data_IF_474269315691
#
_entry.id   IF_474269315691
#
_cell.length_a   1.000
_cell.length_b   1.000
_cell.length_c   1.000
_cell.angle_alpha   90.00
_cell.angle_beta   90.00
_cell.angle_gamma   90.00
#
_symmetry.space_group_name_H-M   'P 1'
#
loop_
_entity.id
_entity.type
_entity.pdbx_description
1 polymer ?
#
# COMPACT_ATOMS: atom_id res chain seq x y z
N UNK A 1 -15.14 1.11 -8.50
CA UNK A 1 -14.46 1.15 -6.92
C UNK A 1 -14.11 2.44 -6.70
N UNK A 2 -15.04 2.84 -5.49
CA UNK A 2 -14.12 4.00 -5.12
C UNK A 2 -13.29 4.05 -4.06
N UNK A 3 -12.03 5.56 -5.07
CA UNK A 3 -10.62 5.06 -3.45
C UNK A 3 -11.04 6.63 -3.06
N UNK A 4 -10.22 6.02 -1.77
CA UNK A 4 -10.90 7.64 -0.83
C UNK A 4 -9.20 7.56 -0.25
N UNK A 5 -8.67 8.82 -0.14
CA UNK A 5 -7.18 8.62 0.30
C UNK A 5 -7.76 8.79 2.06
N UNK A 6 -6.83 8.66 2.63
CA UNK A 6 -6.89 8.00 3.96
C UNK A 6 -5.62 8.59 5.09
N UNK A 7 -5.28 9.58 4.38
CA UNK A 7 -3.76 10.02 4.90
C UNK A 7 -3.27 11.06 6.05
N UNK A 8 -4.52 11.79 5.80
CA UNK A 8 -4.92 12.80 7.21
C UNK A 8 -5.41 12.63 8.33
N UNK A 9 -5.06 13.63 9.05
CA UNK A 9 -5.27 13.66 10.87
C UNK A 9 -5.31 12.28 11.06
N UNK A 10 -4.57 11.49 11.03
CA UNK A 10 -4.23 10.62 11.94
C UNK A 10 -3.39 11.29 13.65
N UNK A 11 -3.55 10.18 14.51
CA UNK A 11 -2.83 10.42 16.07
C UNK A 11 -1.79 9.44 16.01
N UNK A 12 -0.83 10.14 17.03
CA UNK A 12 0.30 8.93 16.81
C UNK A 12 1.02 9.11 18.29
N UNK A 13 1.33 8.44 19.04
CA UNK A 13 2.69 8.32 20.10
C UNK A 13 3.55 7.09 20.11
N UNK A 14 4.42 6.88 21.01
CA UNK A 14 5.18 5.59 21.35
C UNK A 14 4.45 5.12 22.06
N UNK A 15 4.82 3.67 22.39
CA UNK A 15 4.26 2.79 23.12
C UNK A 15 4.55 3.36 24.71
N UNK A 16 5.88 3.52 24.73
CA UNK A 16 6.68 3.63 26.12
C UNK A 16 5.37 4.97 26.97
N UNK A 17 5.20 5.76 26.05
CA UNK A 17 3.99 7.18 26.67
C UNK A 17 2.83 6.82 26.42
N UNK A 18 2.42 5.91 26.69
CA UNK A 18 1.00 5.15 26.91
C UNK A 18 0.80 5.44 28.60
N UNK A 19 0.03 6.25 28.78
CA UNK A 19 -0.36 6.43 30.26
C UNK A 19 -0.45 5.38 31.31
N UNK A 20 -1.26 4.32 30.56
CA UNK A 20 -1.45 2.89 31.53
C UNK A 20 -1.14 1.41 30.69
N UNK A 21 0.12 1.65 30.53
CA UNK A 21 0.35 0.19 29.64
C UNK A 21 0.01 -1.18 30.55
N UNK A 22 -1.76 -1.18 31.11
CA UNK A 22 -2.11 -2.69 31.89
C UNK A 22 -1.35 -3.67 30.46
N UNK A 23 -0.92 -4.23 30.47
CA UNK A 23 -0.60 -5.08 29.60
C UNK A 23 -1.83 -5.67 28.22
N UNK A 24 -1.15 -5.10 27.59
CA UNK A 24 -2.05 -6.18 26.00
C UNK A 24 -1.84 -7.55 26.18
N UNK A 25 -3.04 -7.89 26.40
CA UNK A 25 -3.33 -9.10 26.63
C UNK A 25 -4.04 -9.83 24.72
N UNK A 26 -3.17 -10.06 24.06
CA UNK A 26 -3.63 -11.11 23.26
C UNK A 26 -4.90 -12.01 23.32
N UNK A 27 -5.10 -12.09 24.31
CA UNK A 27 -5.98 -12.99 24.66
C UNK A 27 -7.72 -12.53 24.18
N UNK A 28 -8.22 -14.15 23.54
CA UNK A 28 -9.61 -14.60 23.14
C UNK A 28 -10.82 -13.29 23.60
N UNK A 29 -10.79 -12.35 23.66
CA UNK A 29 -12.11 -11.68 24.55
C UNK A 29 -12.02 -10.45 22.57
N UNK A 30 -13.31 -10.28 22.10
CA UNK A 30 -13.63 -9.54 21.47
C UNK A 30 -13.37 -7.99 21.44
N UNK A 31 -13.04 -7.74 22.78
CA UNK A 31 -13.25 -6.41 22.68
C UNK A 31 -11.84 -6.23 23.52
N UNK A 32 -10.83 -5.25 22.38
CA UNK A 32 -9.35 -5.14 22.77
C UNK A 32 -9.77 -3.58 24.13
N UNK A 33 -9.17 -4.39 24.94
CA UNK A 33 -8.42 -3.07 26.30
C UNK A 33 -7.19 -1.98 25.45
N UNK A 34 -7.37 -1.01 26.28
CA UNK A 34 -6.23 -0.07 25.72
C UNK A 34 -6.21 0.85 24.29
N UNK A 35 -5.33 0.96 23.91
CA UNK A 35 -5.49 1.78 22.74
C UNK A 35 -5.85 1.11 21.21
N UNK A 36 -6.48 -0.38 21.48
CA UNK A 36 -6.87 -0.88 20.46
C UNK A 36 -8.58 -0.59 20.54
N UNK A 37 -8.99 -0.07 21.80
CA UNK A 37 -10.24 -0.21 21.68
C UNK A 37 -10.78 1.39 21.49
N UNK A 38 -11.95 0.73 20.73
CA UNK A 38 -12.73 1.95 20.14
C UNK A 38 -12.94 3.43 20.64
N UNK A 39 -13.67 3.27 22.18
CA UNK A 39 -13.48 4.41 22.93
C UNK A 39 -12.22 4.68 24.08
N UNK A 40 -11.33 4.83 23.51
CA UNK A 40 -9.74 4.90 24.19
C UNK A 40 -9.43 6.16 24.17
N UNK A 41 -9.12 6.55 25.24
CA UNK A 41 -8.81 8.32 25.12
C UNK A 41 -7.40 8.41 24.67
N UNK A 42 -7.44 9.47 23.89
CA UNK A 42 -6.07 9.28 22.78
C UNK A 42 -5.34 10.92 22.89
N UNK A 43 -6.17 12.01 23.92
CA UNK A 43 -6.00 13.08 24.22
C UNK A 43 -4.85 13.77 23.99
N UNK A 44 -3.61 12.92 24.49
CA UNK A 44 -2.14 12.90 24.85
C UNK A 44 -1.54 12.88 23.49
N UNK A 45 -2.42 11.96 22.20
CA UNK A 45 -1.91 11.48 21.03
C UNK A 45 -1.32 12.68 20.38
N UNK A 46 -0.27 12.76 19.63
CA UNK A 46 0.13 13.72 18.55
C UNK A 46 -0.24 13.50 17.34
N UNK A 47 -0.82 14.57 16.69
CA UNK A 47 -1.71 14.97 15.44
C UNK A 47 -0.72 14.65 14.33
N UNK A 48 -0.78 13.77 13.10
CA UNK A 48 0.05 13.57 12.29
C UNK A 48 -0.83 13.36 11.26
N UNK A 49 0.08 13.52 9.90
CA UNK A 49 -0.29 13.19 8.49
C UNK A 49 0.46 11.59 8.13
N UNK A 50 -0.05 11.27 6.88
CA UNK A 50 0.95 10.23 6.14
C UNK A 50 1.65 10.89 5.09
N UNK A 51 2.70 10.25 4.93
CA UNK A 51 3.21 8.85 4.88
C UNK A 51 4.01 9.87 6.03
N UNK A 52 4.65 8.69 7.66
CA UNK A 52 5.11 9.18 8.66
C UNK A 52 6.14 8.25 9.12
N UNK A 53 7.32 8.71 9.52
CA UNK A 53 8.13 7.90 9.65
C UNK A 53 9.09 8.85 11.08
N UNK A 54 8.77 8.42 12.73
CA UNK A 54 9.01 8.29 13.71
C UNK A 54 10.40 8.72 14.13
N UNK A 55 11.27 7.68 13.34
CA UNK A 55 12.52 7.72 13.93
C UNK A 55 13.82 8.90 13.36
N UNK A 56 12.54 9.42 12.75
CA UNK A 56 13.37 11.05 11.99
C UNK A 56 13.15 12.14 13.44
N UNK A 57 12.03 11.97 14.17
CA UNK A 57 12.19 12.94 15.69
C UNK A 57 12.61 12.71 16.74
N UNK A 58 13.05 10.75 16.77
CA UNK A 58 13.69 10.44 17.55
C UNK A 58 15.46 11.08 18.00
N UNK A 59 15.41 10.99 16.64
CA UNK A 59 17.06 11.58 16.20
C UNK A 59 17.43 12.95 16.50
N UNK A 60 16.48 13.86 16.60
CA UNK A 60 16.63 15.45 17.17
C UNK A 60 16.62 15.54 18.23
N UNK A 61 16.17 14.24 19.62
CA UNK A 61 15.90 13.75 20.65
C UNK A 61 17.16 13.60 21.23
N UNK A 62 18.15 12.61 20.44
CA UNK A 62 19.40 12.22 21.15
C UNK A 62 20.77 13.07 20.81
N UNK A 63 20.35 13.90 21.96
CA UNK A 63 21.47 14.76 21.82
C UNK A 63 22.81 14.21 21.55
N UNK A 64 23.64 13.98 20.15
CA UNK A 64 24.45 13.98 20.12
C UNK A 64 26.18 13.75 20.91
N UNK A 65 25.94 12.69 20.93
CA UNK A 65 27.45 12.17 21.02
C UNK A 65 28.31 12.20 19.59
N UNK A 66 28.78 13.08 19.38
CA UNK A 66 29.15 13.69 18.02
C UNK A 66 30.48 12.83 18.01
N UNK A 67 30.34 12.05 17.57
CA UNK A 67 32.03 11.44 16.59
C UNK A 67 32.66 12.52 15.99
N UNK A 68 33.88 13.42 16.12
CA UNK A 68 33.65 14.69 14.65
C UNK A 68 33.94 13.74 14.03
N UNK A 69 33.07 14.24 12.75
CA UNK A 69 32.91 13.43 11.27
C UNK A 69 31.78 12.62 10.90
N UNK A 70 31.06 12.34 11.54
CA UNK A 70 30.62 11.43 11.50
C UNK A 70 28.72 11.99 11.15
N UNK A 71 27.81 11.51 10.45
CA UNK A 71 26.54 12.56 9.88
C UNK A 71 25.64 11.67 11.07
N UNK A 72 25.08 12.57 12.01
CA UNK A 72 24.49 12.16 12.79
C UNK A 72 23.42 11.27 12.98
N UNK A 73 23.55 9.85 13.41
CA UNK A 73 22.63 9.40 14.31
C UNK A 73 21.64 8.90 13.00
N UNK A 74 21.71 8.20 11.73
CA UNK A 74 21.10 7.22 11.43
C UNK A 74 21.00 5.81 12.47
N UNK A 75 19.67 5.15 12.36
CA UNK A 75 19.40 3.89 12.83
C UNK A 75 20.90 3.31 12.47
N UNK A 76 21.35 3.23 11.07
CA UNK A 76 22.11 2.70 10.41
C UNK A 76 23.60 3.16 11.11
N UNK A 77 24.17 4.16 11.68
CA UNK A 77 25.05 4.38 12.15
C UNK A 77 24.53 4.00 13.92
N UNK A 78 23.99 3.92 14.41
CA UNK A 78 23.99 2.60 15.65
C UNK A 78 23.84 1.13 15.49
N UNK A 79 23.29 0.65 14.27
CA UNK A 79 23.90 -0.67 13.55
C UNK A 79 24.78 -0.51 14.08
N UNK A 80 25.89 -0.03 12.94
CA UNK A 80 27.80 -0.26 13.33
C UNK A 80 28.46 -0.25 14.52
N UNK A 81 27.95 0.90 15.40
CA UNK A 81 28.55 1.43 16.31
C UNK A 81 28.44 1.20 17.60
N UNK A 82 27.22 0.52 18.49
CA UNK A 82 26.75 -0.03 18.90
C UNK A 82 25.72 -1.41 18.80
N UNK A 83 26.47 -2.32 19.46
CA UNK A 83 25.87 -3.24 19.61
C UNK A 83 25.01 -3.37 20.69
N UNK A 84 23.71 -3.44 20.00
CA UNK A 84 22.49 -3.62 20.89
C UNK A 84 22.41 -4.03 22.07
N UNK A 85 23.11 -2.93 23.29
CA UNK A 85 22.52 -3.14 24.58
C UNK A 85 22.20 -2.12 25.18
N UNK A 86 21.73 -0.75 24.46
CA UNK A 86 21.36 0.26 25.02
C UNK A 86 20.22 0.88 24.33
N UNK A 87 19.87 0.48 23.21
CA UNK A 87 18.32 1.12 22.60
C UNK A 87 17.03 1.04 23.51
N UNK A 88 16.80 1.32 24.13
CA UNK A 88 15.53 1.22 25.04
C UNK A 88 14.30 0.61 23.57
N UNK A 89 14.46 -0.52 24.39
CA UNK A 89 13.10 -1.35 23.38
C UNK A 89 11.99 -0.42 23.32
N UNK A 90 11.59 0.16 24.47
CA UNK A 90 10.48 0.57 24.60
C UNK A 90 10.14 2.45 23.23
N UNK A 91 11.03 2.54 22.68
CA UNK A 91 11.09 4.02 21.58
C UNK A 91 11.11 2.94 20.31
N UNK A 92 10.69 1.36 20.07
CA UNK A 92 10.73 1.29 18.87
C UNK A 92 9.23 1.04 18.56
N UNK A 93 8.49 1.21 19.53
CA UNK A 93 6.74 0.25 19.44
C UNK A 93 5.88 1.78 19.00
N UNK A 94 5.33 1.96 17.89
CA UNK A 94 4.76 3.08 17.31
C UNK A 94 3.45 2.43 17.50
N UNK A 95 2.02 3.22 17.98
CA UNK A 95 0.77 3.28 17.70
C UNK A 95 0.26 4.34 17.01
N UNK A 96 -0.91 4.46 16.07
CA UNK A 96 -1.43 4.88 15.35
C UNK A 96 -2.93 4.82 15.75
N UNK A 97 -3.76 6.12 15.53
CA UNK A 97 -4.88 5.71 15.78
C UNK A 97 -5.65 6.37 14.36
N UNK A 98 -6.75 6.39 14.07
CA UNK A 98 -7.06 7.11 12.93
C UNK A 98 -9.32 6.93 13.32
N UNK A 99 -9.70 8.29 13.67
CA UNK A 99 -11.43 8.29 13.13
C UNK A 99 -11.74 8.50 11.83
N UNK A 100 -12.92 7.78 12.03
CA UNK A 100 -13.60 8.23 10.45
C UNK A 100 -15.10 8.02 11.10
N UNK A 101 -16.21 8.82 10.26
CA UNK A 101 -17.73 8.46 10.04
C UNK A 101 -18.06 7.90 8.57
N UNK A 102 -18.34 6.82 8.56
CA UNK A 102 -18.55 6.01 7.47
C UNK A 102 -19.58 6.81 6.49
N UNK A 103 -19.57 7.06 5.02
CA UNK A 103 -20.48 7.81 4.45
C UNK A 103 -21.65 6.43 4.19
N UNK A 104 -23.37 7.14 4.83
CA UNK A 104 -24.22 6.06 4.72
C UNK A 104 -24.30 5.42 3.22
N UNK A 105 -24.11 6.24 2.34
CA UNK A 105 -24.20 5.62 1.28
C UNK A 105 -23.30 4.71 0.70
N UNK A 106 -22.40 3.55 1.63
CA UNK A 106 -21.68 2.76 1.81
C UNK A 106 -22.57 1.73 2.39
N UNK A 107 -23.71 1.98 3.13
CA UNK A 107 -24.55 0.88 3.13
C UNK A 107 -24.86 -0.16 2.56
N UNK A 108 -24.64 -1.60 2.88
CA UNK A 108 -24.95 -2.84 1.73
C UNK A 108 -23.59 -2.97 1.09
N UNK A 109 -22.79 -1.88 0.67
CA UNK A 109 -21.14 -2.33 -0.17
C UNK A 109 -20.27 -2.82 0.82
N UNK A 110 -19.28 -3.07 0.05
CA UNK A 110 -17.72 -3.55 0.12
C UNK A 110 -16.86 -2.68 0.64
N UNK A 111 -16.95 -2.85 1.78
CA UNK A 111 -15.54 -1.86 2.38
C UNK A 111 -13.72 -2.52 2.54
N UNK A 112 -13.04 -2.18 2.03
CA UNK A 112 -11.76 -2.29 2.01
C UNK A 112 -11.21 -1.43 2.54
N UNK A 113 -10.18 -1.38 3.46
CA UNK A 113 -8.74 -0.62 3.57
C UNK A 113 -7.33 -0.95 3.36
N UNK A 114 -6.65 -0.55 2.55
CA UNK A 114 -5.38 -0.36 2.45
C UNK A 114 -4.08 0.04 2.88
N UNK A 115 -3.01 -0.70 3.31
CA UNK A 115 -1.94 -0.22 3.63
C UNK A 115 -0.70 -0.48 2.91
N UNK A 116 -0.28 0.99 2.09
CA UNK A 116 0.57 0.87 0.92
C UNK A 116 2.29 -0.19 1.53
N UNK A 117 2.45 0.53 2.44
CA UNK A 117 3.58 0.16 3.68
C UNK A 117 3.71 0.78 4.92
N UNK A 118 3.86 -0.53 5.79
CA UNK A 118 4.26 0.06 6.98
C UNK A 118 5.35 -0.83 7.56
N UNK A 119 6.25 -0.42 8.27
CA UNK A 119 7.23 -0.46 8.64
C UNK A 119 7.13 -0.69 10.03
N UNK A 120 7.33 -1.96 11.08
CA UNK A 120 6.99 -3.11 10.44
C UNK A 120 6.54 -3.66 11.72
N UNK A 121 6.45 -5.60 11.14
CA UNK A 121 5.48 -6.69 12.19
C UNK A 121 4.49 -5.50 13.30
N UNK A 122 3.17 -5.17 12.08
CA UNK A 122 2.06 -4.12 12.46
C UNK A 122 0.98 -5.48 12.88
N UNK A 123 0.12 -4.77 13.76
CA UNK A 123 -0.77 -4.92 14.12
C UNK A 123 -2.22 -4.33 13.87
N UNK A 124 -3.36 -4.78 13.57
CA UNK A 124 -4.60 -3.86 13.00
C UNK A 124 -5.71 -4.52 13.79
N UNK A 125 -6.87 -3.35 14.17
CA UNK A 125 -7.97 -3.62 14.95
C UNK A 125 -8.45 -2.38 14.52
N UNK A 126 -10.33 -3.05 13.88
CA UNK A 126 -11.17 -1.62 13.42
C UNK A 126 -12.01 -1.56 14.52
N UNK A 127 -12.54 -0.97 15.16
CA UNK A 127 -13.48 -0.80 16.35
C UNK A 127 -12.77 -1.63 17.54
N UNK A 128 -11.81 -1.93 17.79
CA UNK A 128 -11.63 -2.81 19.17
C UNK A 128 -10.87 -4.34 18.53
N UNK A 129 -11.72 -4.94 17.12
CA UNK A 129 -11.83 -6.05 16.62
C UNK A 129 -9.82 -6.27 15.69
N UNK A 130 -9.90 -7.30 16.67
CA UNK A 130 -8.35 -8.03 15.91
C UNK A 130 -8.81 -8.21 14.47
N UNK A 131 -8.01 -7.79 13.35
CA UNK A 131 -8.17 -7.72 11.72
C UNK A 131 -7.31 -8.86 11.68
N UNK A 132 -5.80 -8.61 12.01
CA UNK A 132 -4.70 -9.12 11.62
C UNK A 132 -3.33 -8.56 11.50
N UNK A 133 -2.15 -9.62 11.41
CA UNK A 133 -0.68 -8.75 11.69
C UNK A 133 -0.28 -9.26 10.10
N UNK A 134 0.68 -8.68 9.93
CA UNK A 134 1.39 -7.98 8.30
C UNK A 134 3.00 -7.80 9.21
N UNK A 135 3.91 -8.84 9.06
CA UNK A 135 5.33 -8.43 9.07
C UNK A 135 5.97 -7.92 8.20
N UNK A 136 6.08 -7.94 7.24
CA UNK A 136 6.72 -6.94 6.18
C UNK A 136 6.73 -5.89 5.94
N UNK A 137 7.95 -5.05 5.99
CA UNK A 137 7.71 -3.71 6.20
C UNK A 137 7.65 -3.33 4.42
N UNK A 138 8.11 -3.79 3.35
CA UNK A 138 7.63 -3.87 1.91
C UNK A 138 6.65 -3.74 1.33
N UNK A 139 5.70 -4.75 1.60
CA UNK A 139 5.05 -5.02 0.78
C UNK A 139 3.43 -4.73 1.47
N UNK A 140 2.62 -4.29 0.05
CA UNK A 140 1.12 -3.78 0.88
C UNK A 140 -0.17 -4.58 0.82
N UNK A 141 -0.68 -4.51 1.66
CA UNK A 141 -1.66 -5.63 2.36
C UNK A 141 -3.49 -4.12 2.22
N UNK A 142 -4.38 -5.55 2.05
CA UNK A 142 -5.80 -5.16 2.16
C UNK A 142 -6.40 -5.74 2.88
N UNK A 143 -6.96 -5.06 3.99
CA UNK A 143 -8.44 -5.80 4.81
C UNK A 143 -9.69 -5.83 4.36
N UNK A 144 -10.43 -6.09 4.27
CA UNK A 144 -12.41 -6.21 4.54
C UNK A 144 -12.81 -5.80 5.72
N UNK A 145 -13.42 -4.54 5.89
CA UNK A 145 -13.91 -3.69 7.04
C UNK A 145 -15.49 -3.89 7.22
N UNK A 146 -15.79 -4.29 6.03
CA UNK A 146 -16.94 -4.11 5.69
C UNK A 146 -17.85 -4.50 7.32
N UNK A 147 -17.74 -5.70 7.55
CA UNK A 147 -18.28 -6.23 8.92
C UNK A 147 -18.15 -5.77 10.01
N UNK A 148 -17.01 -4.49 9.81
CA UNK A 148 -16.96 -4.27 11.24
C UNK A 148 -16.78 -2.69 11.73
N UNK A 149 -17.72 -1.88 10.78
CA UNK A 149 -18.41 -0.40 10.66
C UNK A 149 -19.86 -0.50 11.24
N UNK A 150 -19.33 0.41 12.00
CA UNK A 150 -20.93 1.06 13.08
C UNK A 150 -21.31 2.27 12.08
N UNK A 151 -22.80 2.10 11.17
CA UNK A 151 -23.09 3.25 10.30
C UNK A 151 -23.66 4.58 11.17
N UNK A 152 -23.42 5.34 11.09
CA UNK A 152 -24.37 6.87 12.10
C UNK A 152 -23.04 6.82 12.96
N UNK A 153 -22.03 6.10 13.38
CA UNK A 153 -21.24 6.39 14.53
C UNK A 153 -20.13 6.62 14.39
N UNK A 154 -18.98 7.23 15.27
CA UNK A 154 -17.58 7.35 14.87
C UNK A 154 -16.87 5.83 14.55
N UNK A 155 -15.93 5.29 13.72
CA UNK A 155 -15.59 4.43 13.74
C UNK A 155 -13.62 4.64 14.18
N UNK A 156 -13.30 3.48 14.84
CA UNK A 156 -11.66 3.73 14.65
C UNK A 156 -10.54 2.57 13.99
N UNK A 157 -9.47 3.09 13.40
CA UNK A 157 -8.79 2.21 12.92
C UNK A 157 -7.60 2.41 13.79
N UNK A 158 -6.95 1.10 14.49
CA UNK A 158 -5.96 1.12 15.24
C UNK A 158 -4.54 0.58 14.97
N UNK A 159 -3.34 1.03 14.82
CA UNK A 159 -2.21 0.09 14.32
C UNK A 159 -1.47 0.09 15.24
N UNK A 160 -0.63 -0.96 15.66
CA UNK A 160 1.06 -1.35 16.19
C UNK A 160 1.70 -1.32 15.53
N UNK A 161 2.71 -0.95 15.68
CA UNK A 161 3.76 -1.30 14.70
C UNK A 161 4.96 -1.22 15.31
N UNK A 162 6.07 -2.59 15.22
CA UNK A 162 7.55 -2.87 15.60
C UNK A 162 8.17 -2.72 15.12
N UNK A 163 9.13 -1.57 15.70
CA UNK A 163 10.38 -1.90 14.44
C UNK A 163 11.37 -2.16 15.77
N UNK A 164 11.41 -2.65 16.75
CA UNK A 164 12.96 -3.72 17.71
C UNK A 164 13.30 -4.26 17.49
N UNK A 165 13.28 -5.05 15.80
CA UNK A 165 14.14 -5.75 14.77
C UNK A 165 14.58 -5.22 13.80
N UNK A 166 15.82 -4.97 13.40
CA UNK A 166 16.56 -4.67 12.40
C UNK A 166 16.40 -5.46 11.85
N UNK A 167 16.70 -5.28 10.58
CA UNK A 167 16.66 -6.32 9.05
C UNK A 167 17.94 -6.14 7.66
N UNK A 168 17.86 -4.74 7.94
CA UNK A 168 19.05 -4.23 6.50
C UNK A 168 20.09 -3.54 7.30
N UNK A 169 21.02 -3.12 6.38
CA UNK A 169 22.06 -2.38 6.47
C UNK A 169 22.22 -0.75 5.88
N UNK A 170 20.75 -0.44 5.81
CA UNK A 170 20.37 0.42 5.43
C UNK A 170 19.51 0.90 6.18
N UNK A 171 18.94 2.46 6.12
CA UNK A 171 17.97 3.20 6.82
C UNK A 171 16.51 2.41 6.68
N UNK A 172 16.28 1.88 7.56
CA UNK A 172 14.48 1.19 7.38
C UNK A 172 13.44 2.62 7.70
N UNK A 173 13.54 3.39 8.66
CA UNK A 173 12.49 4.00 8.97
C UNK A 173 11.52 3.64 10.43
N UNK A 174 10.75 4.26 10.22
CA UNK A 174 9.75 3.40 11.26
C UNK A 174 8.25 3.90 11.13
N UNK A 175 7.28 3.09 10.77
CA UNK A 175 5.99 3.86 10.93
C UNK A 175 4.97 3.32 9.64
N UNK A 176 3.84 3.81 9.82
CA UNK A 176 3.11 3.99 8.33
C UNK A 176 3.92 4.94 7.43
N UNK A 177 4.49 4.55 6.22
CA UNK A 177 5.10 5.30 5.60
C UNK A 177 4.63 5.64 4.41
N UNK A 178 3.83 4.88 3.94
CA UNK A 178 3.30 5.06 2.25
C UNK A 178 1.71 5.33 2.87
N UNK A 179 0.94 5.57 1.44
CA UNK A 179 -0.44 6.20 1.40
C UNK A 179 -0.83 4.77 2.36
N UNK A 180 -2.30 5.28 3.25
CA UNK A 180 -3.49 4.86 2.87
C UNK A 180 -4.75 4.86 2.36
N UNK A 181 -5.04 4.45 1.67
CA UNK A 181 -6.70 4.25 1.23
C UNK A 181 -7.40 3.32 1.66
N UNK A 182 -9.15 3.93 1.69
CA UNK A 182 -10.18 3.25 1.59
C UNK A 182 -11.14 2.54 0.55
N UNK A 183 -11.75 1.33 -0.04
CA UNK A 183 -11.86 1.32 -1.30
C UNK A 183 -13.47 1.37 -0.84
N UNK A 184 -14.19 1.55 -1.69
CA UNK A 184 -15.50 1.29 -1.76
C UNK A 184 -15.99 0.36 -2.88
N UNK A 185 -16.98 -0.91 -2.98
CA UNK A 185 -17.11 -1.19 -4.00
C UNK A 185 -18.37 -1.62 -3.67
N UNK A 186 -19.09 -2.07 -5.01
CA UNK A 186 -20.74 -2.80 -5.12
C UNK A 186 -20.42 -3.74 -4.44
N UNK A 187 -21.76 -4.65 -4.09
CA UNK A 187 -21.51 -5.89 -3.66
C UNK A 187 -21.30 -7.32 -4.55
N UNK A 188 -21.31 -6.85 -5.84
CA UNK A 188 -20.88 -7.51 -7.15
C UNK A 188 -19.49 -6.63 -7.70
N UNK A 189 -18.58 -7.12 -7.48
CA UNK A 189 -17.34 -6.20 -7.79
C UNK A 189 -15.66 -7.13 -8.51
N UNK A 190 -14.98 -6.35 -8.88
CA UNK A 190 -13.79 -6.66 -9.36
C UNK A 190 -13.07 -7.09 -8.06
N UNK A 191 -12.59 -8.21 -7.95
CA UNK A 191 -11.72 -8.57 -6.63
C UNK A 191 -10.18 -7.73 -6.88
N UNK A 192 -9.94 -7.03 -5.56
CA UNK A 192 -8.91 -5.90 -5.76
C UNK A 192 -7.36 -6.71 -6.18
N UNK A 193 -6.70 -5.96 -6.97
CA UNK A 193 -5.27 -7.24 -6.96
C UNK A 193 -5.54 -8.24 -7.51
N UNK A 194 -6.71 -8.39 -8.51
CA UNK A 194 -6.65 -10.07 -8.81
C UNK A 194 -7.01 -9.74 -10.90
N UNK A 195 -6.54 -8.44 -11.70
CA UNK A 195 -6.62 -8.15 -12.53
C UNK A 195 -5.14 -8.41 -13.36
N UNK A 196 -5.11 -9.79 -14.35
CA UNK A 196 -4.01 -9.68 -14.57
C UNK A 196 -3.53 -9.14 -16.02
N UNK A 197 -3.01 -8.30 -16.90
CA UNK A 197 -2.72 -7.91 -18.01
C UNK A 197 -1.41 -8.28 -18.65
N UNK A 198 -1.96 -9.13 -19.80
CA UNK A 198 -0.56 -9.38 -20.64
C UNK A 198 -0.81 -8.36 -22.09
N UNK A 199 0.35 -8.57 -22.60
CA UNK A 199 0.57 -7.42 -23.65
C UNK A 199 1.16 -8.25 -25.01
N UNK A 200 1.34 -8.45 -26.01
CA UNK A 200 2.21 -8.42 -27.43
C UNK A 200 2.02 -7.36 -28.71
N UNK A 201 3.37 -7.39 -28.89
CA UNK A 201 3.46 -6.27 -29.87
C UNK A 201 2.91 -5.74 -30.87
N UNK A 202 2.08 -7.08 -31.57
CA UNK A 202 1.15 -6.86 -32.23
C UNK A 202 -0.24 -6.11 -31.75
N UNK A 203 -0.36 -5.56 -30.63
CA UNK A 203 -1.51 -5.65 -29.75
C UNK A 203 -2.59 -6.35 -29.19
N UNK A 204 -2.23 -7.37 -29.30
CA UNK A 204 -3.22 -8.44 -28.41
C UNK A 204 -2.95 -7.88 -27.26
N UNK A 205 -4.04 -7.92 -26.31
CA UNK A 205 -4.01 -7.61 -24.84
C UNK A 205 -5.35 -8.81 -24.09
N UNK A 206 -4.41 -9.41 -23.59
CA UNK A 206 -5.37 -10.52 -22.65
C UNK A 206 -5.23 -9.92 -20.85
N UNK A 207 -6.22 -10.06 -20.72
CA UNK A 207 -6.92 -9.79 -19.74
C UNK A 207 -7.77 -10.71 -18.74
N UNK A 208 -7.20 -10.77 -17.61
CA UNK A 208 -7.91 -11.99 -16.17
C UNK A 208 -8.68 -10.80 -15.19
N UNK A 209 -9.30 -11.25 -14.89
CA UNK A 209 -9.97 -10.78 -13.74
C UNK A 209 -10.81 -11.50 -12.92
N UNK A 210 -10.77 -11.66 -11.39
CA UNK A 210 -11.75 -12.20 -10.74
C UNK A 210 -12.93 -11.37 -10.39
N UNK A 211 -14.22 -11.75 -10.34
CA UNK A 211 -15.12 -11.04 -10.04
C UNK A 211 -15.69 -11.65 -9.08
N UNK A 212 -15.91 -11.23 -7.81
CA UNK A 212 -16.88 -11.71 -6.55
C UNK A 212 -18.72 -11.05 -6.30
N UNK A 213 -19.29 -12.06 -6.85
CA UNK A 213 -21.11 -11.96 -6.03
C UNK A 213 -20.89 -11.84 -4.61
N UNK A 214 -21.40 -11.23 -3.87
CA UNK A 214 -21.11 -11.18 -2.70
C UNK A 214 -22.42 -10.55 -1.72
N UNK A 215 -23.56 -11.33 -2.98
CA UNK A 215 -25.12 -10.93 -2.47
C UNK A 215 -25.14 -12.68 -2.17
N UNK A 216 -27.19 -12.50 -1.45
CA UNK A 216 -27.26 -13.76 -1.88
C UNK A 216 -28.08 -14.57 -3.19
N UNK A 217 -28.13 -14.21 -3.70
CA UNK A 217 -29.04 -14.29 -5.42
C UNK A 217 -27.49 -14.07 -6.37
N UNK A 218 -28.00 -15.07 -6.85
CA UNK A 218 -26.79 -15.49 -8.20
C UNK A 218 -27.10 -14.08 -9.23
N UNK A 219 -25.75 -13.85 -9.46
CA UNK A 219 -25.61 -13.25 -10.16
C UNK A 219 -25.51 -13.81 -11.93
N UNK A 220 -26.17 -12.82 -12.91
CA UNK A 220 -25.82 -13.66 -14.24
C UNK A 220 -26.23 -11.81 -15.00
N UNK A 221 -24.77 -11.60 -15.74
CA UNK A 221 -24.39 -10.46 -16.35
C UNK A 221 -23.40 -10.61 -17.62
N UNK A 222 -23.24 -9.12 -17.87
CA UNK A 222 -21.89 -9.27 -18.64
C UNK A 222 -21.07 -8.31 -17.84
N UNK A 223 -19.81 -8.78 -18.05
CA UNK A 223 -18.35 -7.79 -17.54
C UNK A 223 -17.83 -7.12 -18.89
N UNK A 224 -17.83 -5.82 -19.14
CA UNK A 224 -17.28 -5.25 -19.95
C UNK A 224 -16.04 -4.99 -19.94
N UNK A 225 -15.08 -4.68 -20.72
CA UNK A 225 -13.47 -4.34 -20.86
C UNK A 225 -13.42 -2.91 -22.22
N UNK A 226 -13.17 -2.20 -21.86
CA UNK A 226 -12.55 -1.21 -22.56
C UNK A 226 -11.52 -0.46 -22.47
N UNK A 227 -11.22 -0.35 -23.92
CA UNK A 227 -9.47 0.48 -23.70
C UNK A 227 -9.26 0.88 -25.18
N UNK A 228 -8.42 1.90 -25.03
CA UNK A 228 -8.45 3.14 -26.00
C UNK A 228 -9.83 3.14 -26.86
N UNK A 229 -10.48 2.65 -28.11
CA UNK A 229 -11.51 2.52 -28.91
C UNK A 229 -12.32 1.29 -29.13
N UNK A 230 -11.75 0.36 -28.01
CA UNK A 230 -12.13 -0.85 -28.04
C UNK A 230 -12.83 -1.60 -26.67
N UNK A 231 -13.91 -2.46 -27.42
CA UNK A 231 -15.07 -2.86 -25.69
C UNK A 231 -15.07 -4.32 -26.83
N UNK A 232 -15.21 -4.67 -25.22
CA UNK A 232 -15.75 -6.71 -25.18
C UNK A 232 -16.38 -6.55 -24.28
N UNK A 233 -17.51 -7.48 -24.30
CA UNK A 233 -18.25 -8.09 -23.18
C UNK A 233 -18.01 -9.57 -23.10
N UNK A 234 -17.94 -10.04 -21.88
CA UNK A 234 -18.21 -11.78 -21.24
C UNK A 234 -18.90 -11.56 -20.51
N UNK A 235 -20.19 -12.50 -21.06
CA UNK A 235 -21.20 -12.84 -20.27
C UNK A 235 -20.93 -13.80 -19.53
N UNK A 236 -20.94 -13.65 -17.79
CA UNK A 236 -20.66 -14.59 -16.70
C UNK A 236 -22.43 -14.69 -15.90
N UNK A 237 -21.75 -15.94 -15.26
CA UNK A 237 -23.02 -16.41 -13.98
C UNK A 237 -22.12 -16.89 -12.92
N UNK A 238 -22.19 -16.17 -11.76
CA UNK A 238 -21.56 -16.25 -10.30
C UNK A 238 -22.63 -16.84 -9.36
N UNK A 239 -22.66 -18.22 -8.66
CA UNK A 239 -23.25 -18.48 -7.70
C UNK A 239 -23.21 -17.10 -6.49
N UNK A 240 -24.38 -17.47 -5.91
CA UNK A 240 -24.25 -16.74 -4.39
C UNK A 240 -23.05 -16.87 -3.58
N UNK A 241 -22.71 -15.61 -3.29
CA UNK A 241 -21.46 -15.51 -2.39
C UNK A 241 -20.17 -16.58 -2.96
N UNK A 242 -20.50 -16.81 -4.18
CA UNK A 242 -19.14 -17.05 -5.08
C UNK A 242 -18.53 -16.05 -6.23
N UNK A 243 -17.14 -16.50 -6.40
CA UNK A 243 -16.47 -16.21 -7.33
C UNK A 243 -16.37 -16.62 -8.77
N UNK A 244 -16.01 -15.99 -9.93
CA UNK A 244 -15.53 -16.29 -11.12
C UNK A 244 -14.82 -15.46 -11.65
N UNK A 245 -13.52 -16.63 -12.38
CA UNK A 245 -12.65 -15.64 -13.59
C UNK A 245 -13.18 -15.51 -14.32
N UNK A 246 -12.94 -14.21 -14.92
CA UNK A 246 -13.29 -13.66 -16.42
C UNK A 246 -12.60 -13.29 -17.16
N UNK A 247 -11.85 -13.37 -18.23
CA UNK A 247 -10.98 -13.83 -19.45
C UNK A 247 -11.39 -12.93 -20.85
N UNK A 248 -10.39 -12.40 -21.61
CA UNK A 248 -10.77 -11.30 -22.40
C UNK A 248 -9.69 -11.42 -23.16
N UNK A 249 -10.04 -11.36 -24.67
CA UNK A 249 -8.65 -11.02 -25.17
C UNK A 249 -9.24 -9.69 -26.47
N UNK A 250 -8.40 -8.50 -26.37
CA UNK A 250 -8.57 -7.48 -27.18
C UNK A 250 -7.28 -7.10 -27.87
N UNK A 251 -7.86 -6.63 -29.05
CA UNK A 251 -6.66 -6.06 -29.77
C UNK A 251 -6.38 -4.57 -30.15
N UNK A 252 -5.72 -4.20 -30.03
CA UNK A 252 -5.15 -2.46 -29.89
C UNK A 252 -4.37 -2.63 -31.96
N UNK A 253 -4.92 -1.69 -32.48
CA UNK A 253 -4.47 -1.79 -34.19
C UNK A 253 -3.39 -0.52 -33.45
N UNK A 254 -2.38 -0.78 -34.34
CA UNK A 254 -1.32 -0.02 -34.22
C UNK A 254 -0.92 0.42 -32.99
N UNK A 255 -0.74 -0.68 -32.12
CA UNK A 255 -0.05 -0.13 -30.19
C UNK A 255 0.82 0.84 -30.29
N UNK A 256 0.85 2.41 -29.69
CA UNK A 256 1.57 2.82 -29.01
C UNK A 256 2.49 1.61 -27.92
N UNK A 257 3.69 1.60 -28.35
CA UNK A 257 4.65 0.99 -27.34
C UNK A 257 4.90 1.19 -26.46
N UNK A 258 5.11 0.80 -25.24
CA UNK A 258 5.61 1.39 -23.90
C UNK A 258 7.35 1.33 -24.28
N UNK A 259 7.71 2.36 -23.85
CA UNK A 259 9.46 2.59 -23.90
C UNK A 259 10.08 3.36 -22.75
N UNK A 260 10.91 3.24 -22.09
CA UNK A 260 11.65 3.99 -21.48
C UNK A 260 12.28 6.05 -21.47
N UNK A 261 11.87 6.00 -22.70
CA UNK A 261 12.09 7.63 -23.74
C UNK A 261 10.67 8.11 -23.98
N UNK A 262 9.65 6.60 -24.20
CA UNK A 262 8.06 7.03 -24.12
C UNK A 262 7.43 6.41 -23.61
N UNK A 263 7.43 6.37 -22.26
CA UNK A 263 6.48 5.78 -21.56
C UNK A 263 4.65 5.72 -21.92
N UNK A 264 4.49 5.54 -23.05
CA UNK A 264 2.92 5.09 -23.33
C UNK A 264 2.21 4.23 -22.75
N UNK A 265 1.26 5.09 -21.84
CA UNK A 265 0.18 3.85 -21.08
C UNK A 265 -1.39 3.89 -22.08
N UNK A 266 -2.08 2.88 -21.48
CA UNK A 266 -3.39 2.87 -22.03
C UNK A 266 -4.16 2.15 -20.63
N UNK A 267 -5.55 2.83 -20.30
CA UNK A 267 -6.56 2.60 -19.63
C UNK A 267 -7.51 1.02 -19.55
N UNK A 268 -7.43 0.85 -18.94
CA UNK A 268 -8.24 -0.38 -19.11
C UNK A 268 -9.35 -0.08 -17.67
N UNK A 269 -10.51 -0.07 -18.16
CA UNK A 269 -11.79 -0.01 -17.47
C UNK A 269 -12.92 -1.53 -17.84
N UNK A 270 -12.63 -1.76 -16.92
CA UNK A 270 -13.37 -3.11 -16.50
C UNK A 270 -15.24 -2.70 -15.71
N UNK A 271 -16.42 -3.27 -16.49
CA UNK A 271 -17.29 -2.62 -15.59
C UNK A 271 -18.69 -4.11 -15.53
N UNK A 272 -18.98 -3.75 -14.31
CA UNK A 272 -20.15 -4.65 -14.14
C UNK A 272 -21.25 -4.03 -13.26
N UNK A 273 -22.34 -4.19 -14.10
CA UNK A 273 -23.46 -3.27 -13.44
C UNK A 273 -23.12 -1.99 -13.80
N UNK A 274 -23.21 -1.14 -11.75
CA UNK A 274 -22.28 0.19 -11.62
C UNK A 274 -20.97 -0.05 -11.05
N UNK A 275 -20.65 -0.82 -11.01
CA UNK A 275 -18.89 -0.79 -10.73
C UNK A 275 -17.76 -1.00 -11.52
N UNK A 276 -17.15 0.19 -11.73
CA UNK A 276 -16.11 0.45 -12.38
C UNK A 276 -14.96 0.18 -12.01
N UNK A 277 -13.87 -0.72 -12.24
CA UNK A 277 -12.50 -0.81 -11.74
C UNK A 277 -11.43 0.11 -13.34
N UNK A 278 -10.61 0.18 -12.84
CA UNK A 278 -9.45 0.53 -13.73
C UNK A 278 -8.42 0.86 -13.28
N UNK A 279 -7.57 0.30 -14.39
CA UNK A 279 -5.93 -0.28 -14.78
C UNK A 279 -5.67 -0.07 -15.15
N UNK A 280 -3.95 0.57 -15.87
CA UNK A 280 -3.12 0.74 -16.20
C UNK A 280 -2.21 0.33 -16.41
N UNK A 281 -1.90 -0.05 -18.12
CA UNK A 281 -0.82 -0.76 -18.54
C UNK A 281 -0.25 -0.30 -19.75
N UNK A 282 1.30 -0.94 -20.27
CA UNK A 282 1.73 -0.59 -21.21
C UNK A 282 2.22 -1.70 -22.59
N UNK A 283 1.79 -1.42 -23.50
CA UNK A 283 2.09 -2.55 -24.65
C UNK A 283 3.46 -2.54 -24.75
N UNK A 284 4.15 -3.75 -24.09
CA UNK A 284 5.71 -4.02 -24.25
C UNK A 284 5.53 -5.42 -23.83
N UNK A 285 7.03 -6.00 -24.98
CA UNK A 285 7.37 -7.05 -24.31
C UNK A 285 9.01 -7.22 -23.73
N UNK A 286 9.20 -7.81 -23.07
CA UNK A 286 10.58 -8.10 -22.07
C UNK A 286 11.28 -9.08 -22.45
N UNK A 287 12.69 -9.23 -22.75
CA UNK A 287 13.09 -10.83 -22.84
C UNK A 287 14.84 -10.43 -22.56
N UNK A 288 15.89 -11.64 -22.32
CA UNK A 288 17.01 -12.18 -21.69
C UNK A 288 17.53 -12.72 -23.15
N UNK A 289 18.26 -12.34 -23.83
CA UNK A 289 18.75 -12.84 -24.92
C UNK A 289 20.55 -13.45 -24.49
N UNK A 290 21.11 -14.07 -24.60
CA UNK A 290 22.82 -15.07 -24.08
C UNK A 290 23.90 -13.84 -24.78
N UNK A 291 23.57 -13.73 -26.15
CA UNK A 291 24.71 -12.56 -26.82
C UNK A 291 24.40 -11.22 -26.52
N UNK A 292 22.91 -10.73 -26.80
CA UNK A 292 22.26 -9.74 -27.39
C UNK A 292 21.88 -8.84 -25.55
N UNK A 293 21.95 -9.42 -24.78
CA UNK A 293 21.48 -8.83 -23.17
C UNK A 293 19.88 -9.04 -22.85
N UNK A 294 19.54 -7.92 -22.44
CA UNK A 294 18.15 -7.41 -22.08
C UNK A 294 17.33 -6.74 -23.43
N UNK A 295 16.46 -7.10 -23.77
CA UNK A 295 15.71 -6.31 -24.98
C UNK A 295 14.38 -5.97 -24.38
N UNK A 296 13.96 -5.05 -24.93
CA UNK A 296 12.86 -4.25 -24.37
C UNK A 296 12.10 -4.28 -26.33
N UNK A 297 10.65 -4.98 -26.41
CA UNK A 297 10.11 -4.92 -27.68
C UNK A 297 11.35 -5.47 -28.58
N UNK A 298 11.58 -6.78 -28.15
CA UNK A 298 12.33 -7.06 -29.05
C UNK A 298 13.60 -6.58 -29.53
N UNK A 299 14.05 -5.37 -29.24
CA UNK A 299 15.53 -5.03 -29.53
C UNK A 299 16.06 -4.86 -28.40
N UNK A 300 17.77 -4.36 -28.27
CA UNK A 300 18.56 -4.95 -27.16
C UNK A 300 18.61 -3.08 -26.77
N UNK A 301 18.31 -3.81 -25.39
CA UNK A 301 18.68 -2.12 -24.44
C UNK A 301 19.46 -2.03 -23.22
N UNK A 302 20.71 -1.36 -23.44
CA UNK A 302 21.50 -1.25 -22.36
C UNK A 302 21.00 -0.71 -21.11
N UNK A 303 20.72 -1.61 -20.35
CA UNK A 303 20.26 -1.04 -18.83
C UNK A 303 21.75 0.02 -18.24
N UNK A 304 20.84 1.21 -17.59
CA UNK A 304 21.78 2.34 -17.02
C UNK A 304 21.26 2.44 -15.73
N UNK A 305 21.32 1.57 -14.40
CA UNK A 305 20.30 1.13 -13.45
C UNK A 305 21.26 1.90 -12.17
N UNK A 306 20.19 2.86 -11.29
CA UNK A 306 20.41 3.32 -10.01
C UNK A 306 19.90 2.43 -8.97
N UNK A 307 20.90 1.38 -7.97
CA UNK A 307 20.18 1.40 -6.65
C UNK A 307 19.38 2.49 -6.00
N UNK A 308 18.79 2.51 -5.51
CA UNK A 308 18.13 3.69 -4.91
C UNK A 308 17.22 2.83 -3.11
N UNK A 309 17.74 3.39 -2.40
CA UNK A 309 16.91 3.11 -0.90
C UNK A 309 15.81 4.08 -0.89
N UNK A 310 14.82 3.97 0.24
CA UNK A 310 13.16 4.68 -0.06
C UNK A 310 13.71 5.52 0.63
N UNK A 311 14.41 5.64 1.42
CA UNK A 311 14.91 7.01 2.08
C UNK A 311 15.53 8.60 1.75
N UNK A 312 14.73 9.23 2.29
CA UNK A 312 15.41 10.99 1.81
C UNK A 312 15.67 11.61 2.83
N UNK A 313 16.69 12.69 2.65
CA UNK A 313 17.06 13.11 4.18
C UNK A 313 16.35 14.33 4.51
N UNK A 314 15.60 14.49 5.74
CA UNK A 314 14.72 14.83 6.57
C UNK A 314 13.75 14.37 6.65
N UNK A 315 13.63 13.51 5.97
CA UNK A 315 11.87 13.10 5.76
C UNK A 315 12.10 11.61 6.36
N UNK A 316 13.06 10.74 6.52
CA UNK A 316 13.63 9.69 6.43
C UNK A 316 12.91 8.80 5.17
N UNK A 317 11.89 7.51 5.76
CA UNK A 317 11.51 6.65 4.95
C UNK A 317 9.90 7.19 4.17
N UNK A 318 9.20 8.18 5.31
CA UNK A 318 8.21 9.14 5.22
C UNK A 318 8.03 9.80 3.46
N UNK A 319 7.87 9.57 2.35
CA UNK A 319 8.29 10.78 0.97
C UNK A 319 6.77 10.61 0.62
N UNK A 320 6.51 11.39 0.87
CA UNK A 320 5.23 11.63 -0.14
C UNK A 320 5.30 11.38 -1.72
N UNK A 321 4.73 11.53 -2.58
CA UNK A 321 4.48 10.83 -3.82
C UNK A 321 5.30 12.30 -4.60
N UNK A 322 5.35 13.42 -4.41
CA UNK A 322 6.02 14.40 -5.17
C UNK A 322 7.31 14.90 -5.18
N UNK A 323 7.85 13.93 -3.71
CA UNK A 323 9.09 13.82 -3.19
C UNK A 323 9.71 12.77 -4.30
N UNK A 324 8.67 11.39 -4.29
CA UNK A 324 9.14 10.35 -4.94
C UNK A 324 9.59 10.49 -7.07
N UNK A 325 8.69 11.75 -7.60
CA UNK A 325 8.38 12.28 -8.30
C UNK A 325 9.87 13.05 -8.72
N UNK A 326 10.50 13.72 -7.45
CA UNK A 326 11.23 14.22 -7.93
C UNK A 326 12.60 13.56 -7.93
N UNK A 327 12.80 12.44 -7.04
CA UNK A 327 13.95 11.66 -7.05
C UNK A 327 13.77 10.70 -8.23
N UNK A 328 13.29 10.48 -9.29
CA UNK A 328 12.85 9.64 -10.27
C UNK A 328 13.02 10.66 -11.32
N UNK A 329 12.72 11.57 -11.34
CA UNK A 329 13.29 13.06 -12.79
C UNK A 329 14.43 13.07 -12.42
N UNK A 330 15.05 13.16 -11.48
CA UNK A 330 16.61 13.77 -11.47
C UNK A 330 17.68 12.18 -11.61
N UNK A 331 16.98 11.02 -11.78
CA UNK A 331 17.89 10.01 -11.72
C UNK A 331 17.58 10.04 -13.66
N UNK A 332 16.28 10.17 -13.89
CA UNK A 332 16.22 10.23 -15.11
C UNK A 332 17.07 11.26 -15.83
N UNK A 333 17.17 12.24 -15.54
CA UNK A 333 17.72 13.78 -15.87
C UNK A 333 19.51 13.12 -15.41
N UNK A 334 19.62 12.05 -15.12
CA UNK A 334 21.27 11.31 -14.92
C UNK A 334 21.57 10.50 -16.27
N UNK A 335 20.65 10.25 -16.89
CA UNK A 335 20.38 9.03 -17.99
C UNK A 335 20.24 7.82 -17.49
N UNK A 336 19.90 7.83 -16.35
CA UNK A 336 19.12 6.49 -15.18
C UNK A 336 18.21 5.79 -15.98
N UNK A 337 17.87 4.30 -16.55
CA UNK A 337 16.41 4.24 -17.24
C UNK A 337 15.86 2.75 -16.26
N UNK A 338 16.62 2.77 -15.26
CA UNK A 338 16.14 1.45 -14.39
C UNK A 338 16.11 2.10 -12.80
N UNK A 339 15.65 1.33 -12.01
CA UNK A 339 15.88 1.76 -11.03
C UNK A 339 15.50 0.29 -10.00
N UNK A 340 16.05 0.79 -9.02
CA UNK A 340 16.12 -0.72 -8.33
C UNK A 340 16.05 -0.21 -6.93
#
# INVERSE_FOLDING_TARGET
MQQINLNFGWLFTLEKDLDCFNGFSFDKYSDAIGAPARYYDHCSWQKIDLPHDWSIALEKDLKANTFAGARPNTRWHRFMTERHSDIDDVSSVGWYRKHFMPDPCWQGKRVFIEFEGVFRDSVFWINGTYMDRHNSGYTSFLFEITDHLVFGEDNSIAVRVDTSQAEGWWYEGSGVYRNVFLYVAEPVYIKPRKTIIKTALDGRVSVECTVVNDTPEPFCGDVVFETADIASAVHTAIAPYGEAVVKVELHIESPRLWHVDAPNLYTLSIRIGEEIHTESFGVRTVGFDPDRGFLLNSKPLKIHGACVHQDFGGVGVALTDNLQRYKIARLKAMGVNAYR
#
